data_IF_742852379454
#
_entry.id   IF_742852379454
#
_cell.length_a   1.000
_cell.length_b   1.000
_cell.length_c   1.000
_cell.angle_alpha   90.00
_cell.angle_beta   90.00
_cell.angle_gamma   90.00
#
_symmetry.space_group_name_H-M   'P 1'
#
loop_
_entity.id
_entity.type
_entity.pdbx_description
1 polymer ?
#
# COMPACT_ATOMS: atom_id res chain seq x y z
N UNK A 1 -1.31 -27.72 -22.93
CA UNK A 1 -0.22 -27.96 -23.30
C UNK A 1 0.44 -28.21 -21.46
N UNK A 2 0.43 -27.27 -20.71
CA UNK A 2 1.02 -27.42 -19.14
C UNK A 2 0.56 -28.67 -18.26
N UNK A 3 -1.11 -28.80 -18.51
CA UNK A 3 -1.46 -29.84 -17.51
C UNK A 3 -1.21 -30.91 -18.62
N UNK A 4 -0.57 -31.36 -19.83
CA UNK A 4 -0.82 -32.20 -20.16
C UNK A 4 0.42 -33.53 -19.85
N UNK A 5 0.08 -34.78 -20.21
CA UNK A 5 0.87 -35.35 -19.48
C UNK A 5 2.13 -35.81 -20.17
N UNK A 6 2.16 -35.20 -21.41
CA UNK A 6 3.58 -34.79 -22.54
C UNK A 6 4.61 -33.94 -21.48
N UNK A 7 4.18 -32.77 -21.24
CA UNK A 7 4.84 -31.94 -20.36
C UNK A 7 5.20 -32.54 -19.06
N UNK A 8 4.47 -33.57 -18.06
CA UNK A 8 5.12 -34.14 -17.13
C UNK A 8 5.93 -34.87 -17.52
N UNK A 9 6.06 -35.82 -18.44
CA UNK A 9 7.04 -36.42 -19.14
C UNK A 9 8.74 -36.15 -19.53
N UNK A 10 8.37 -34.37 -19.60
CA UNK A 10 9.54 -34.14 -20.13
C UNK A 10 10.52 -33.73 -18.70
N UNK A 11 10.03 -33.60 -17.55
CA UNK A 11 10.61 -33.43 -16.51
C UNK A 11 11.28 -34.72 -15.86
N UNK A 12 12.47 -34.90 -16.93
CA UNK A 12 13.36 -36.21 -15.84
C UNK A 12 14.71 -35.73 -16.21
N UNK A 13 15.71 -36.52 -15.41
CA UNK A 13 17.01 -36.14 -15.82
C UNK A 13 17.21 -35.03 -14.18
N UNK A 14 17.76 -34.31 -14.46
CA UNK A 14 18.51 -32.84 -13.66
C UNK A 14 16.57 -32.34 -13.10
N UNK A 15 16.00 -32.12 -14.12
CA UNK A 15 14.46 -31.38 -13.84
C UNK A 15 13.45 -32.35 -13.12
N UNK A 16 13.96 -33.99 -13.04
CA UNK A 16 13.02 -34.40 -11.82
C UNK A 16 12.78 -34.03 -10.48
N UNK A 17 13.52 -32.97 -10.35
CA UNK A 17 13.48 -32.42 -8.68
C UNK A 17 12.54 -31.68 -8.45
N UNK A 18 11.71 -31.06 -10.05
CA UNK A 18 10.48 -30.43 -9.95
C UNK A 18 9.21 -30.76 -10.16
N UNK A 19 8.93 -32.45 -10.24
CA UNK A 19 7.62 -32.98 -10.41
C UNK A 19 7.09 -32.96 -9.35
N UNK A 20 7.43 -32.86 -7.89
CA UNK A 20 6.59 -32.46 -7.16
C UNK A 20 5.81 -31.55 -7.20
N UNK A 21 6.81 -30.39 -6.98
CA UNK A 21 6.20 -29.08 -7.39
C UNK A 21 5.39 -28.50 -8.70
N UNK A 22 5.17 -29.42 -9.31
CA UNK A 22 4.85 -29.47 -10.92
C UNK A 22 3.27 -30.36 -10.84
N UNK A 23 3.36 -30.99 -9.97
CA UNK A 23 2.35 -32.45 -9.42
C UNK A 23 1.29 -31.18 -8.41
N UNK A 24 2.04 -30.77 -7.66
CA UNK A 24 0.97 -29.74 -6.91
C UNK A 24 0.20 -28.69 -7.37
N UNK A 25 0.90 -28.15 -8.36
CA UNK A 25 0.41 -27.14 -9.00
C UNK A 25 -0.68 -27.90 -9.77
N UNK A 26 -0.44 -28.97 -10.42
CA UNK A 26 -1.30 -29.53 -11.44
C UNK A 26 -2.71 -29.85 -10.70
N UNK A 27 -2.71 -30.25 -9.21
CA UNK A 27 -3.73 -30.81 -8.17
C UNK A 27 -5.19 -29.86 -8.32
N UNK A 28 -5.07 -28.68 -8.90
CA UNK A 28 -6.12 -27.92 -9.25
C UNK A 28 -5.44 -27.04 -10.73
N UNK A 29 -6.23 -27.84 -11.53
CA UNK A 29 -6.12 -27.30 -13.00
C UNK A 29 -6.84 -26.22 -13.38
N UNK A 30 -6.46 -25.53 -14.43
CA UNK A 30 -7.27 -24.20 -14.93
C UNK A 30 -7.03 -22.95 -14.18
N UNK A 31 -6.18 -23.22 -13.02
CA UNK A 31 -5.58 -21.22 -12.84
C UNK A 31 -4.16 -21.75 -13.63
N UNK A 32 -4.12 -19.76 -14.18
CA UNK A 32 -3.48 -19.57 -15.40
C UNK A 32 -2.29 -18.90 -14.57
N UNK A 33 -2.49 -19.17 -12.91
CA UNK A 33 -1.45 -18.48 -12.25
C UNK A 33 -0.44 -19.72 -11.96
N UNK A 34 -0.82 -21.06 -12.17
CA UNK A 34 -0.42 -22.35 -12.01
C UNK A 34 1.12 -22.67 -12.75
N UNK A 35 1.00 -22.05 -14.31
CA UNK A 35 2.08 -21.94 -15.25
C UNK A 35 3.62 -21.20 -15.15
N UNK A 36 2.61 -20.03 -13.96
CA UNK A 36 3.73 -19.06 -14.04
C UNK A 36 4.25 -19.15 -12.34
N UNK A 37 3.49 -19.93 -11.65
CA UNK A 37 4.34 -20.26 -10.37
C UNK A 37 5.22 -20.80 -10.76
N UNK A 38 5.47 -22.38 -11.69
CA UNK A 38 5.95 -23.25 -12.09
C UNK A 38 7.34 -22.59 -12.48
N UNK A 39 7.26 -21.75 -13.60
CA UNK A 39 8.43 -20.81 -14.44
C UNK A 39 9.26 -20.17 -13.14
N UNK A 40 8.40 -19.48 -12.66
CA UNK A 40 9.35 -19.35 -11.09
C UNK A 40 10.22 -20.19 -10.08
N UNK A 41 9.49 -20.93 -9.91
CA UNK A 41 9.89 -22.27 -8.79
C UNK A 41 11.18 -22.68 -9.55
N UNK A 42 11.38 -23.50 -11.34
CA UNK A 42 12.20 -23.43 -11.62
C UNK A 42 13.34 -22.27 -12.35
N UNK A 43 13.28 -20.95 -11.68
CA UNK A 43 14.07 -20.11 -12.19
C UNK A 43 14.18 -19.46 -13.58
N UNK A 44 12.87 -19.88 -14.03
CA UNK A 44 13.06 -19.58 -15.57
C UNK A 44 12.19 -18.21 -15.98
N UNK A 45 11.47 -17.42 -14.28
CA UNK A 45 11.26 -16.28 -14.78
C UNK A 45 11.03 -15.84 -13.00
N UNK A 46 11.08 -14.34 -13.15
CA UNK A 46 11.53 -13.54 -12.21
C UNK A 46 9.88 -13.10 -11.32
N UNK A 47 8.90 -13.32 -10.16
CA UNK A 47 7.91 -12.61 -10.38
C UNK A 47 8.04 -11.12 -10.37
N UNK A 48 6.78 -10.77 -10.79
CA UNK A 48 6.74 -9.17 -11.01
C UNK A 48 6.25 -8.69 -9.78
N UNK A 49 7.61 -7.74 -9.61
CA UNK A 49 7.56 -6.66 -8.46
C UNK A 49 6.76 -5.56 -9.28
N UNK A 50 6.09 -5.19 -7.56
CA UNK A 50 5.07 -3.69 -7.65
C UNK A 50 5.54 -2.49 -7.01
N UNK A 51 4.97 -1.43 -7.41
CA UNK A 51 5.87 -0.50 -6.59
C UNK A 51 4.40 0.88 -6.90
N UNK A 52 4.24 1.61 -6.09
CA UNK A 52 3.62 2.87 -6.86
C UNK A 52 4.61 4.27 -7.15
N UNK A 53 4.19 5.15 -7.64
CA UNK A 53 4.93 5.91 -8.22
C UNK A 53 5.13 7.17 -7.49
N UNK A 54 3.73 7.47 -6.73
CA UNK A 54 3.29 8.34 -5.90
C UNK A 54 3.71 7.75 -4.44
N UNK A 55 4.48 8.72 -3.59
CA UNK A 55 4.79 7.87 -1.96
C UNK A 55 3.71 8.56 -1.05
N UNK A 56 2.81 9.43 -1.62
CA UNK A 56 1.80 10.38 -1.10
C UNK A 56 0.53 10.94 -2.03
N UNK A 57 -0.47 10.42 -1.68
CA UNK A 57 -1.58 11.38 -2.72
C UNK A 57 -2.17 12.50 -2.10
N UNK A 58 -2.16 13.55 -2.58
CA UNK A 58 -2.46 14.94 -2.04
C UNK A 58 -3.74 15.14 -2.91
N UNK A 59 -4.44 15.97 -2.22
CA UNK A 59 -5.68 15.77 -2.79
C UNK A 59 -7.00 17.28 -1.98
N UNK A 60 -6.62 17.87 -3.13
CA UNK A 60 -7.25 19.42 -2.75
C UNK A 60 -9.37 19.30 -3.10
N UNK A 61 -9.91 19.58 -2.28
CA UNK A 61 -11.26 18.85 -2.42
C UNK A 61 -12.39 20.35 -2.08
N UNK A 62 -13.12 20.33 -2.28
CA UNK A 62 -14.48 21.70 -2.12
C UNK A 62 -15.18 21.25 -1.33
N UNK A 63 -15.57 20.24 -0.56
CA UNK A 63 -16.33 19.85 0.20
C UNK A 63 -18.23 19.15 -0.06
N UNK A 64 -18.54 19.70 -1.14
CA UNK A 64 -19.51 19.27 -2.04
C UNK A 64 -19.64 18.48 -3.34
N UNK A 65 -18.44 18.31 -4.12
CA UNK A 65 -18.91 17.34 -4.83
C UNK A 65 -17.33 16.03 -5.12
N UNK A 66 -17.89 14.93 -5.87
CA UNK A 66 -16.60 13.97 -5.32
C UNK A 66 -15.83 14.44 -6.41
N UNK A 67 -14.12 14.27 -5.93
CA UNK A 67 -12.76 15.02 -6.49
C UNK A 67 -12.28 13.58 -6.58
N UNK A 68 -11.59 13.16 -8.33
CA UNK A 68 -10.51 12.08 -8.59
C UNK A 68 -9.34 12.98 -8.56
N UNK A 69 -8.98 11.33 -8.21
CA UNK A 69 -6.91 11.81 -8.40
C UNK A 69 -6.93 10.58 -9.13
N UNK A 70 -5.62 10.51 -9.69
CA UNK A 70 -5.05 8.76 -10.12
C UNK A 70 -3.86 8.37 -8.95
N UNK A 71 -3.85 7.03 -9.02
CA UNK A 71 -2.81 6.75 -8.05
C UNK A 71 -2.21 5.80 -9.11
N UNK A 72 -0.72 5.94 -9.70
CA UNK A 72 0.28 5.10 -10.43
C UNK A 72 0.95 3.61 -10.16
N UNK A 73 0.30 2.38 -10.64
CA UNK A 73 1.22 1.49 -9.99
C UNK A 73 1.80 1.10 -11.22
N UNK A 74 2.86 0.72 -10.54
CA UNK A 74 4.13 0.04 -11.64
C UNK A 74 4.42 -1.13 -11.09
N UNK A 75 4.64 -1.97 -12.61
CA UNK A 75 5.37 -3.42 -12.55
C UNK A 75 6.86 -3.50 -12.90
N UNK A 76 7.57 -4.32 -12.65
CA UNK A 76 8.84 -4.92 -13.19
C UNK A 76 8.73 -5.53 -14.55
N UNK A 77 7.48 -6.22 -14.52
CA UNK A 77 7.56 -7.29 -16.10
C UNK A 77 6.15 -7.89 -16.10
N UNK A 78 5.76 -8.58 -17.02
CA UNK A 78 4.53 -8.96 -17.61
C UNK A 78 4.52 -10.19 -16.58
N UNK A 79 2.82 -10.83 -16.50
CA UNK A 79 2.82 -12.08 -15.10
C UNK A 79 1.64 -11.73 -14.94
N UNK A 80 1.16 -12.80 -14.47
CA UNK A 80 -0.44 -12.60 -13.53
C UNK A 80 -0.21 -11.98 -12.59
N UNK A 81 -1.18 -10.89 -12.81
CA UNK A 81 -1.63 -9.67 -11.62
C UNK A 81 -2.69 -10.11 -10.69
N UNK A 82 -2.60 -9.99 -9.54
CA UNK A 82 -3.87 -9.96 -8.66
C UNK A 82 -3.48 -8.84 -7.94
N UNK A 83 -3.76 -8.09 -7.73
CA UNK A 83 -3.39 -6.64 -6.22
C UNK A 83 -4.83 -6.09 -5.91
N UNK A 84 -5.26 -6.61 -4.90
CA UNK A 84 -6.45 -6.35 -4.25
C UNK A 84 -6.35 -5.14 -3.59
N UNK A 85 -7.35 -4.18 -3.97
CA UNK A 85 -7.68 -2.79 -3.46
C UNK A 85 -8.43 -2.09 -2.12
N UNK A 86 -8.12 -1.71 -0.88
CA UNK A 86 -8.57 -1.43 0.01
C UNK A 86 -8.53 0.35 0.27
N UNK A 87 -9.38 0.44 0.36
CA UNK A 87 -9.44 2.19 0.68
C UNK A 87 -9.75 2.19 2.00
N UNK A 88 -8.94 2.79 2.99
CA UNK A 88 -9.29 3.37 4.80
C UNK A 88 -9.16 5.00 4.82
N UNK A 89 -10.79 5.28 5.51
CA UNK A 89 -11.34 6.36 5.29
C UNK A 89 -12.30 6.66 4.63
N UNK A 90 -13.68 7.31 5.63
CA UNK A 90 -15.07 6.83 5.02
C UNK A 90 -15.53 8.03 4.10
N UNK A 91 -13.96 8.49 3.58
CA UNK A 91 -14.46 9.47 2.35
C UNK A 91 -13.51 8.90 1.17
N UNK A 92 -12.92 7.79 1.22
CA UNK A 92 -11.88 7.26 0.09
C UNK A 92 -12.10 6.27 -0.25
N UNK A 93 -12.75 6.07 -1.91
CA UNK A 93 -13.00 4.96 -2.48
C UNK A 93 -12.40 4.94 -4.33
N UNK A 94 -12.89 3.81 -4.16
CA UNK A 94 -12.36 3.31 -5.92
C UNK A 94 -13.06 2.80 -6.69
N UNK A 95 -13.36 2.87 -7.80
CA UNK A 95 -14.78 1.72 -8.43
C UNK A 95 -14.09 -0.29 -8.35
N UNK A 96 -12.99 -0.17 -8.41
CA UNK A 96 -12.35 -1.49 -8.70
C UNK A 96 -11.89 -1.82 -7.31
N UNK A 97 -12.66 -3.39 -6.64
CA UNK A 97 -11.78 -4.02 -5.86
C UNK A 97 -10.51 -4.75 -5.94
N UNK A 98 -10.15 -4.57 -7.46
CA UNK A 98 -9.14 -5.68 -7.84
C UNK A 98 -8.27 -5.30 -8.92
N UNK A 99 -7.16 -4.54 -9.08
CA UNK A 99 -6.14 -4.82 -10.77
C UNK A 99 -6.05 -6.21 -10.89
N UNK A 100 -6.38 -6.45 -12.23
CA UNK A 100 -5.53 -7.56 -12.97
C UNK A 100 -4.50 -7.15 -14.32
N UNK A 101 -4.55 -8.17 -15.09
CA UNK A 101 -3.34 -8.09 -16.07
C UNK A 101 -3.95 -6.97 -16.33
N UNK A 102 -5.29 -7.08 -17.08
CA UNK A 102 -6.24 -6.38 -18.33
C UNK A 102 -6.19 -4.50 -18.29
N UNK A 103 -6.01 -3.89 -16.77
CA UNK A 103 -5.87 -2.80 -16.07
C UNK A 103 -4.24 -2.50 -16.13
N UNK A 104 -3.26 -3.22 -16.92
CA UNK A 104 -2.12 -2.72 -17.04
C UNK A 104 -1.87 -1.99 -18.80
N UNK A 105 -2.12 -1.20 -18.82
CA UNK A 105 -0.99 -0.54 -20.31
C UNK A 105 0.66 -0.86 -19.89
N UNK A 106 0.76 -1.65 -20.56
CA UNK A 106 2.34 -2.25 -20.67
C UNK A 106 2.88 -2.48 -19.22
N UNK A 107 3.99 -1.57 -18.86
CA UNK A 107 3.88 -1.73 -17.01
C UNK A 107 3.32 -0.61 -15.99
N UNK A 108 2.31 -0.06 -16.57
CA UNK A 108 1.39 1.22 -15.85
C UNK A 108 0.33 0.68 -16.14
N UNK A 109 -0.46 0.96 -14.66
CA UNK A 109 -1.99 0.98 -14.54
C UNK A 109 -2.18 2.62 -13.70
N UNK A 110 -3.35 2.83 -14.04
CA UNK A 110 -3.64 4.17 -13.38
C UNK A 110 -4.81 3.94 -13.15
N UNK A 111 -4.62 3.78 -11.48
CA UNK A 111 -5.72 3.55 -10.59
C UNK A 111 -6.57 4.93 -10.61
N UNK A 112 -8.22 5.19 -10.70
CA UNK A 112 -8.56 6.17 -10.51
C UNK A 112 -9.25 6.23 -8.70
N UNK A 113 -9.12 7.14 -8.04
CA UNK A 113 -9.33 7.36 -6.86
C UNK A 113 -10.27 8.25 -6.74
N UNK A 114 -11.17 8.39 -5.80
CA UNK A 114 -12.12 9.27 -5.51
C UNK A 114 -12.68 9.19 -3.87
N UNK A 115 -13.06 10.93 -3.83
CA UNK A 115 -12.86 11.46 -2.64
C UNK A 115 -13.78 12.09 -2.52
N UNK A 116 -15.08 11.27 -1.92
CA UNK A 116 -15.98 11.87 -1.36
C UNK A 116 -16.20 13.44 -0.20
N UNK A 117 -15.95 14.13 -1.28
CA UNK A 117 -16.21 16.07 0.19
C UNK A 117 -16.88 16.02 1.03
N UNK A 118 -18.26 15.25 0.79
CA UNK A 118 -19.17 15.58 2.37
C UNK A 118 -19.01 14.68 3.22
N UNK A 119 -18.05 13.62 2.92
CA UNK A 119 -17.80 13.03 4.19
C UNK A 119 -16.32 13.53 4.80
N UNK A 120 -15.85 14.87 4.14
CA UNK A 120 -14.65 15.36 4.77
C UNK A 120 -15.12 16.54 5.59
N UNK A 121 -14.32 16.50 7.03
CA UNK A 121 -14.19 17.65 8.24
C UNK A 121 -13.15 18.51 7.36
N UNK A 122 -13.70 19.68 8.10
CA UNK A 122 -12.68 20.96 7.28
C UNK A 122 -10.98 20.66 8.03
N UNK A 123 -10.04 21.26 7.21
CA UNK A 123 -8.60 20.81 7.18
C UNK A 123 -8.30 19.69 6.79
N UNK A 124 -7.22 19.16 7.01
CA UNK A 124 -6.53 17.90 6.58
C UNK A 124 -7.17 16.59 6.91
N UNK A 125 -7.85 16.16 6.54
CA UNK A 125 -8.49 14.82 6.12
C UNK A 125 -7.36 13.45 5.67
N UNK A 126 -7.18 12.46 6.84
CA UNK A 126 -6.32 11.48 6.28
C UNK A 126 -6.61 10.20 6.17
N UNK A 127 -6.41 9.22 5.01
CA UNK A 127 -6.44 8.43 4.47
C UNK A 127 -5.79 7.16 4.11
N UNK A 128 -5.39 6.35 3.56
CA UNK A 128 -4.59 5.28 3.09
C UNK A 128 -5.36 4.37 1.99
N UNK A 129 -4.46 4.15 0.87
CA UNK A 129 -4.93 2.81 0.29
C UNK A 129 -3.85 1.76 0.31
N UNK A 130 -4.50 0.81 0.21
CA UNK A 130 -3.72 -0.39 0.52
C UNK A 130 -3.95 -1.69 -0.70
N UNK A 131 -2.55 -1.56 -1.47
CA UNK A 131 -2.97 -2.68 -2.88
C UNK A 131 -1.56 -3.86 -2.38
N UNK A 132 -2.83 -4.97 -1.92
CA UNK A 132 -2.14 -6.35 -1.49
C UNK A 132 -2.13 -7.52 -2.16
N UNK A 133 -1.45 -8.43 -2.47
CA UNK A 133 -1.80 -9.76 -2.64
C UNK A 133 -0.66 -10.56 -2.30
N UNK A 134 -0.90 -12.30 -1.71
CA UNK A 134 -0.21 -12.57 -1.06
C UNK A 134 1.47 -12.76 -1.10
N UNK A 135 2.35 -11.73 -1.63
CA UNK A 135 3.51 -11.47 -1.93
C UNK A 135 3.88 -10.07 -1.49
N UNK A 136 3.15 -8.83 -1.55
CA UNK A 136 3.12 -7.93 -1.60
C UNK A 136 2.47 -7.09 -1.00
N UNK A 137 2.64 -5.94 0.00
CA UNK A 137 1.23 -4.88 0.47
C UNK A 137 2.24 -3.51 0.54
N UNK A 138 1.25 -2.60 -0.31
CA UNK A 138 2.02 -1.60 -0.57
C UNK A 138 0.72 -0.26 0.17
N UNK A 139 1.70 0.11 0.53
CA UNK A 139 0.53 1.44 1.34
C UNK A 139 0.87 2.65 0.94
N UNK A 140 -0.38 3.34 0.37
CA UNK A 140 -0.14 5.18 -0.19
C UNK A 140 -1.17 5.36 0.84
N UNK A 141 -0.42 6.57 1.56
CA UNK A 141 -0.80 7.43 2.30
C UNK A 141 -1.54 8.44 1.71
N UNK A 142 -2.73 9.03 1.68
CA UNK A 142 -3.65 9.99 1.10
C UNK A 142 -4.18 11.18 2.25
N UNK A 143 -3.79 12.33 2.08
CA UNK A 143 -3.74 13.63 2.86
C UNK A 143 -5.12 14.12 1.94
N UNK A 144 -6.12 14.77 2.44
CA UNK A 144 -7.15 15.61 1.47
C UNK A 144 -7.41 16.59 2.17
N UNK A 145 -7.15 17.70 1.59
CA UNK A 145 -7.27 19.13 2.26
C UNK A 145 -8.98 19.85 1.53
N UNK A 146 -9.68 19.76 2.59
CA UNK A 146 -10.73 20.91 2.71
C UNK A 146 -10.93 22.43 3.09
N UNK A 147 -11.15 22.89 1.70
CA UNK A 147 -11.03 24.35 1.82
C UNK A 147 -9.88 24.88 1.98
N UNK A 148 -9.41 26.29 2.17
CA UNK A 148 -8.56 26.63 1.92
C UNK A 148 -7.57 26.66 3.52
N UNK A 149 -6.61 26.38 3.17
CA UNK A 149 -5.26 25.68 4.44
C UNK A 149 -5.84 26.71 5.46
N UNK A 150 -6.36 26.81 6.39
CA UNK A 150 -6.56 27.07 7.32
C UNK A 150 -5.57 27.51 7.90
N UNK A 151 -4.35 28.40 7.77
CA UNK A 151 -2.67 28.37 8.64
C UNK A 151 -2.88 28.46 10.05
N UNK A 152 -4.32 28.30 10.62
CA UNK A 152 -4.07 28.33 12.10
C UNK A 152 -4.43 27.15 12.81
N UNK A 153 -4.65 25.69 11.60
CA UNK A 153 -5.42 24.57 12.30
C UNK A 153 -4.26 23.21 12.01
N UNK A 154 -3.11 23.91 11.52
CA UNK A 154 -2.03 23.12 11.15
C UNK A 154 -1.41 22.46 12.09
N UNK A 155 -0.82 23.30 12.97
CA UNK A 155 -0.26 23.10 14.06
C UNK A 155 -1.12 22.52 15.25
N UNK A 156 -2.50 22.32 15.30
CA UNK A 156 -3.46 21.65 15.92
C UNK A 156 -3.26 20.15 15.79
N UNK A 157 -2.91 19.99 14.49
CA UNK A 157 -2.99 18.39 13.92
C UNK A 157 -1.68 17.54 14.18
N UNK A 158 -0.87 18.25 13.78
CA UNK A 158 0.84 18.44 14.23
C UNK A 158 0.51 17.71 15.89
N UNK A 159 0.51 18.46 16.32
CA UNK A 159 0.42 18.78 18.06
C UNK A 159 -0.51 17.24 18.36
N UNK A 160 -1.62 17.10 17.89
CA UNK A 160 -2.22 15.98 17.99
C UNK A 160 -1.67 14.69 17.60
N UNK A 161 -0.95 14.61 16.14
CA UNK A 161 -0.28 13.72 16.16
C UNK A 161 1.22 13.32 16.96
N UNK A 162 1.92 14.36 16.53
CA UNK A 162 2.69 14.47 18.55
C UNK A 162 2.22 13.57 19.52
N UNK A 163 1.02 13.90 20.07
CA UNK A 163 0.23 13.25 21.41
C UNK A 163 0.21 11.95 21.09
N UNK A 164 -0.27 11.72 19.90
CA UNK A 164 -0.28 10.28 19.95
C UNK A 164 0.75 9.29 19.20
N UNK A 165 1.67 9.83 18.97
CA UNK A 165 3.05 9.40 18.79
C UNK A 165 3.92 9.29 20.40
N UNK A 166 3.63 9.95 21.21
CA UNK A 166 3.94 9.79 22.55
C UNK A 166 3.40 8.68 23.80
N UNK A 167 2.18 8.33 23.01
CA UNK A 167 1.30 7.96 23.90
C UNK A 167 1.61 6.30 23.13
N UNK A 168 1.59 6.07 22.08
CA UNK A 168 2.30 4.97 21.20
C UNK A 168 3.53 4.31 21.84
N UNK A 169 4.92 5.37 21.60
CA UNK A 169 6.08 4.64 22.39
C UNK A 169 5.96 4.78 23.99
N UNK A 170 4.99 5.46 24.40
CA UNK A 170 4.81 4.85 26.18
C UNK A 170 4.23 3.97 26.14
N UNK A 171 3.25 3.49 25.25
CA UNK A 171 3.00 2.00 25.84
C UNK A 171 4.02 1.05 25.28
N UNK A 172 5.06 1.09 24.02
CA UNK A 172 5.43 0.17 23.75
C UNK A 172 6.71 0.33 24.67
N UNK A 173 7.27 1.35 25.62
CA UNK A 173 7.88 1.03 26.41
C UNK A 173 7.20 0.30 27.87
N UNK A 174 6.38 0.61 28.18
CA UNK A 174 5.71 -0.05 29.23
C UNK A 174 5.27 -1.79 28.93
N UNK A 175 5.51 -1.79 27.72
CA UNK A 175 5.14 -3.47 26.94
C UNK A 175 6.63 -4.25 27.04
N UNK A 176 7.50 -3.19 27.43
CA UNK A 176 9.09 -3.80 27.21
C UNK A 176 9.58 -4.15 26.16
N UNK A 177 8.63 -3.23 24.84
CA UNK A 177 9.19 -3.56 23.76
C UNK A 177 10.54 -2.72 23.25
N UNK A 178 10.55 -1.43 24.14
CA UNK A 178 11.82 -0.35 23.88
C UNK A 178 12.36 -0.78 25.49
N UNK A 179 13.88 0.00 25.22
CA UNK A 179 14.29 0.43 26.36
C UNK A 179 14.17 1.83 26.74
N UNK A 180 14.77 2.35 28.05
CA UNK A 180 14.38 3.43 28.66
C UNK A 180 15.50 4.42 28.23
N UNK A 181 16.26 4.68 27.32
CA UNK A 181 17.20 5.43 26.73
C UNK A 181 16.53 4.98 25.08
N UNK A 182 16.15 4.51 24.28
CA UNK A 182 15.38 4.46 23.19
C UNK A 182 14.23 5.49 23.56
N UNK A 183 13.35 5.59 24.59
CA UNK A 183 12.18 5.69 24.73
C UNK A 183 12.67 7.41 25.29
N UNK A 184 13.32 7.55 26.22
CA UNK A 184 13.87 9.11 26.06
C UNK A 184 14.46 9.53 24.91
N UNK A 185 14.86 8.92 24.49
CA UNK A 185 15.35 10.08 22.70
C UNK A 185 14.42 10.05 22.10
N UNK A 186 13.23 9.44 21.92
CA UNK A 186 12.10 9.94 21.20
C UNK A 186 11.25 10.25 21.68
N UNK A 187 10.90 10.37 22.81
CA UNK A 187 9.87 11.19 23.17
C UNK A 187 10.12 13.07 23.58
N UNK A 188 12.33 13.03 23.54
CA UNK A 188 12.34 14.47 23.51
C UNK A 188 12.25 14.93 22.41
N UNK A 189 12.95 14.39 21.57
CA UNK A 189 12.63 14.87 20.27
C UNK A 189 11.05 15.22 19.73
N UNK A 190 9.94 14.63 20.25
CA UNK A 190 8.69 14.58 19.81
C UNK A 190 8.16 16.09 20.82
N UNK A 191 8.68 15.90 22.13
CA UNK A 191 8.59 17.16 22.85
C UNK A 191 9.42 18.75 22.11
N UNK A 192 10.19 18.35 21.85
CA UNK A 192 10.99 19.89 21.46
C UNK A 192 10.38 19.99 19.74
N UNK A 193 9.82 19.24 19.20
CA UNK A 193 8.96 20.25 18.09
C UNK A 193 7.86 20.42 18.30
N UNK A 194 7.07 20.12 19.50
CA UNK A 194 6.09 20.58 20.39
C UNK A 194 5.93 22.18 20.58
N UNK A 195 7.13 22.28 20.92
CA UNK A 195 7.81 23.46 22.16
C UNK A 195 8.28 24.43 20.79
N UNK A 196 8.68 24.35 20.06
CA UNK A 196 9.74 25.02 18.37
C UNK A 196 8.08 25.11 17.84
N UNK A 197 6.86 24.32 17.37
CA UNK A 197 5.68 25.00 16.41
C UNK A 197 5.16 25.77 17.77
N UNK A 198 4.99 25.86 18.91
CA UNK A 198 3.80 26.36 19.75
C UNK A 198 4.44 28.06 19.80
N UNK A 199 6.27 28.09 19.55
CA UNK A 199 6.69 29.79 19.87
C UNK A 199 6.56 30.12 18.04
N UNK A 200 6.45 29.84 17.04
CA UNK A 200 6.00 29.70 16.14
C UNK A 200 4.79 30.46 15.93
N UNK A 201 3.83 30.13 17.03
CA UNK A 201 2.34 30.48 16.78
C UNK A 201 2.08 31.58 17.63
N UNK A 202 3.18 31.85 18.17
CA UNK A 202 3.01 32.97 19.53
C UNK A 202 3.61 34.31 18.21
N UNK A 203 4.70 34.28 17.72
CA UNK A 203 5.26 35.18 16.60
C UNK A 203 4.73 35.77 15.42
#
# INVERSE_FOLDING_TARGET
LFYSPEFASVLTGSDAQYQEDYRALCAYPGHEQNMEEFLIQVNKKQRAEFLTEEEELYVEADGQEVTESVLTVARSGWGYTSLYIQCQGDFLFTEKEMLTEDDFLGNRCRLPIFVDGRALHRGKNLGQICLYNSYVSLWVPVTVQLGKADMGNGWRLDKKRCVFRLMVSYQAFRMRKIGTSTWLKETGKLVERMVAEDEDAIA
#
